data_IF_384396326415
#
_entry.id   IF_384396326415
#
_cell.length_a   1.000
_cell.length_b   1.000
_cell.length_c   1.000
_cell.angle_alpha   90.00
_cell.angle_beta   90.00
_cell.angle_gamma   90.00
#
_symmetry.space_group_name_H-M   'P 1'
#
loop_
_entity.id
_entity.type
_entity.pdbx_description
1 polymer ?
#
# COMPACT_ATOMS: atom_id res chain seq x y z
N UNK A 1 11.56 -1.52 -0.12
CA UNK A 1 11.50 -1.08 1.36
C UNK A 1 10.10 -2.04 1.47
N UNK A 2 9.87 -2.24 2.80
CA UNK A 2 8.30 -2.75 2.95
C UNK A 2 7.63 -1.95 4.12
N UNK A 3 6.46 -1.20 3.71
CA UNK A 3 5.79 -0.51 4.59
C UNK A 3 5.15 -1.43 5.63
N UNK A 4 4.33 -2.18 5.54
CA UNK A 4 3.76 -3.38 6.19
C UNK A 4 3.95 -5.00 6.33
N UNK A 5 4.18 -5.58 6.88
CA UNK A 5 4.30 -6.96 6.67
C UNK A 5 3.31 -8.01 7.45
N UNK A 6 2.46 -9.19 6.75
CA UNK A 6 1.70 -9.79 7.64
C UNK A 6 2.73 -10.25 8.96
N UNK A 7 1.91 -10.20 9.91
CA UNK A 7 2.11 -10.61 11.00
C UNK A 7 1.44 -10.60 12.38
N UNK A 8 1.49 -10.67 13.48
CA UNK A 8 0.61 -10.73 14.58
C UNK A 8 -0.48 -9.11 15.10
N UNK A 9 0.31 -8.23 14.49
CA UNK A 9 -0.19 -6.77 14.74
C UNK A 9 -0.51 -6.09 13.16
N UNK A 10 -0.61 -6.92 11.82
CA UNK A 10 -0.63 -6.41 11.00
C UNK A 10 -1.29 -7.50 9.77
N UNK A 11 -2.37 -7.40 9.16
CA UNK A 11 -3.65 -8.86 8.29
C UNK A 11 -3.05 -8.07 6.54
N UNK A 12 -1.72 -7.32 6.54
CA UNK A 12 -1.74 -6.43 5.30
C UNK A 12 -0.48 -6.85 5.01
N UNK A 13 0.35 -6.87 3.50
CA UNK A 13 1.41 -6.91 3.52
C UNK A 13 1.64 -5.91 2.00
N UNK A 14 2.91 -4.72 2.73
CA UNK A 14 2.69 -3.76 1.65
C UNK A 14 4.54 -3.15 1.19
N UNK A 15 4.32 -3.21 0.20
CA UNK A 15 5.83 -2.58 -0.11
C UNK A 15 5.86 -1.94 -1.04
N UNK A 16 7.40 -1.32 -1.34
CA UNK A 16 7.25 -0.21 -2.72
C UNK A 16 7.56 -1.49 -3.80
N UNK A 17 7.11 -1.11 -4.87
CA UNK A 17 7.30 -2.05 -5.93
C UNK A 17 9.02 -1.80 -6.76
N UNK A 18 9.84 -1.96 -7.17
CA UNK A 18 10.74 -1.59 -7.99
C UNK A 18 10.52 -1.33 -9.50
N UNK A 19 9.26 -1.16 -9.63
CA UNK A 19 9.15 -0.54 -10.98
C UNK A 19 8.41 0.84 -11.15
N UNK A 20 8.55 1.31 -9.47
CA UNK A 20 7.85 2.52 -9.26
C UNK A 20 6.27 2.51 -8.55
N UNK A 21 5.92 2.58 -7.90
CA UNK A 21 4.83 2.63 -6.85
C UNK A 21 4.73 2.22 -5.51
N UNK A 22 3.49 0.99 -5.13
CA UNK A 22 3.50 0.81 -4.07
C UNK A 22 2.43 -0.40 -4.36
N UNK A 23 3.03 -1.61 -3.61
CA UNK A 23 2.43 -2.86 -3.42
C UNK A 23 1.53 -3.70 -2.81
N UNK A 24 0.21 -3.66 -2.75
CA UNK A 24 -0.29 -4.96 -1.62
C UNK A 24 -0.63 -5.65 -2.04
N UNK A 25 0.79 -6.79 -1.19
CA UNK A 25 0.15 -8.07 -1.41
C UNK A 25 -1.07 -8.60 -0.61
N UNK A 26 -1.41 -9.46 -1.51
CA UNK A 26 -2.62 -10.63 -0.91
C UNK A 26 -3.84 -9.70 -0.67
N UNK A 27 -4.05 -8.95 -1.73
CA UNK A 27 -5.04 -7.89 -1.32
C UNK A 27 -6.34 -8.69 -1.45
N UNK A 28 -7.46 -8.47 -0.87
CA UNK A 28 -8.64 -8.73 -1.54
C UNK A 28 -9.83 -7.49 -2.08
N UNK A 29 -9.62 -6.52 -1.74
CA UNK A 29 -9.94 -5.52 -2.95
C UNK A 29 -9.76 -5.40 -3.95
N UNK A 30 -8.51 -6.04 -4.60
CA UNK A 30 -8.22 -5.60 -5.90
C UNK A 30 -9.22 -5.52 -6.69
N UNK A 31 -8.99 -4.04 -7.99
CA UNK A 31 -9.95 -3.66 -8.94
C UNK A 31 -9.90 -5.23 -9.49
N UNK A 32 -11.17 -5.97 -10.02
CA UNK A 32 -11.48 -7.07 -10.40
C UNK A 32 -11.28 -6.19 -12.15
N UNK A 33 -10.92 -5.12 -12.28
CA UNK A 33 -10.38 -4.61 -13.89
C UNK A 33 -8.52 -4.51 -13.93
N UNK A 34 -7.94 -5.13 -12.99
CA UNK A 34 -6.39 -5.77 -13.37
C UNK A 34 -6.10 -6.32 -13.86
N UNK A 35 -6.06 -6.88 -15.34
CA UNK A 35 -5.51 -8.04 -15.93
C UNK A 35 -3.89 -7.68 -16.64
N UNK A 36 -3.38 -9.47 -16.41
CA UNK A 36 -4.06 -10.11 -15.39
C UNK A 36 -4.61 -10.16 -13.94
N UNK A 37 -4.99 -11.41 -13.80
CA UNK A 37 -5.83 -11.39 -12.01
C UNK A 37 -4.35 -11.56 -11.42
N UNK A 38 -4.44 -10.61 -10.75
CA UNK A 38 -3.17 -10.07 -9.95
C UNK A 38 -3.80 -10.32 -8.38
N UNK A 39 -3.18 -11.16 -7.08
CA UNK A 39 -3.70 -11.10 -5.96
C UNK A 39 -2.98 -9.95 -5.14
N UNK A 40 -2.24 -9.22 -6.01
CA UNK A 40 -1.74 -7.84 -5.12
C UNK A 40 -2.52 -6.61 -6.28
N UNK A 41 -2.68 -5.52 -5.33
CA UNK A 41 -3.19 -4.50 -5.54
C UNK A 41 -1.95 -3.12 -5.79
N UNK A 42 -1.56 -3.02 -7.10
CA UNK A 42 -0.44 -2.29 -7.51
C UNK A 42 -1.28 -0.92 -7.48
N UNK A 43 -0.32 0.19 -6.83
CA UNK A 43 -0.97 1.45 -6.95
C UNK A 43 0.43 2.40 -7.48
N UNK A 44 0.38 3.71 -8.22
CA UNK A 44 1.42 4.30 -8.75
C UNK A 44 1.48 5.01 -7.37
N UNK A 45 0.54 5.77 -6.94
CA UNK A 45 0.75 6.60 -5.72
C UNK A 45 0.35 6.16 -4.44
N UNK A 46 1.06 7.03 -3.52
CA UNK A 46 1.25 6.21 -2.23
C UNK A 46 -0.08 6.84 -1.46
N UNK A 47 -0.75 7.97 -2.16
CA UNK A 47 -1.98 8.35 -1.66
C UNK A 47 -3.24 7.26 -1.61
N UNK A 48 -3.19 6.75 -3.28
CA UNK A 48 -3.74 6.06 -3.25
C UNK A 48 -3.98 4.39 -2.33
N UNK A 49 -2.37 4.03 -1.90
CA UNK A 49 -2.25 3.56 -1.29
C UNK A 49 -2.88 3.39 0.17
N UNK A 50 -2.42 4.75 0.58
CA UNK A 50 -3.17 5.24 2.19
C UNK A 50 -4.82 5.09 1.78
N UNK A 51 -5.61 5.43 0.83
CA UNK A 51 -6.72 4.62 0.79
C UNK A 51 -7.03 4.02 0.96
N UNK A 52 -6.56 3.05 -0.03
CA UNK A 52 -6.45 1.56 -0.14
C UNK A 52 -6.80 0.97 1.24
N UNK A 53 -5.39 1.29 1.85
CA UNK A 53 -5.29 0.65 3.70
C UNK A 53 -6.47 1.11 4.56
N UNK A 54 -6.98 2.25 4.58
CA UNK A 54 -8.08 2.80 5.12
C UNK A 54 -9.40 2.15 4.77
N UNK A 55 -9.53 1.38 3.57
CA UNK A 55 -10.40 0.44 3.22
C UNK A 55 -10.44 -0.77 4.16
N UNK A 56 -9.10 -1.47 4.27
CA UNK A 56 -9.04 -2.41 4.36
C UNK A 56 -9.23 -2.64 6.44
N UNK A 57 -9.18 -1.16 6.40
CA UNK A 57 -9.20 -1.09 8.36
C UNK A 57 -10.81 -0.91 8.65
N UNK A 58 -11.34 0.05 7.53
CA UNK A 58 -12.99 -0.18 7.81
C UNK A 58 -13.33 -1.49 7.25
N UNK A 59 -12.70 -1.99 6.76
CA UNK A 59 -13.04 -3.84 6.80
C UNK A 59 -12.90 -4.62 7.89
N UNK A 60 -11.95 -4.03 8.79
CA UNK A 60 -11.86 -4.67 10.23
C UNK A 60 -10.07 -5.82 10.05
N UNK A 61 -9.41 -5.23 9.04
CA UNK A 61 -8.31 -5.63 8.77
C UNK A 61 -7.43 -4.81 10.23
N UNK A 62 -6.50 -5.30 10.26
CA UNK A 62 -5.66 -4.24 11.48
C UNK A 62 -4.43 -4.09 10.52
N UNK A 63 -3.88 -2.85 9.90
CA UNK A 63 -2.96 -2.28 9.87
C UNK A 63 -2.52 -1.31 10.31
N UNK A 64 -0.56 -1.23 10.54
CA UNK A 64 -0.11 -0.69 11.40
C UNK A 64 0.02 0.47 11.09
N UNK A 65 -0.06 1.38 11.58
CA UNK A 65 -0.19 3.07 11.79
C UNK A 65 1.19 3.27 11.24
N UNK A 66 2.74 2.94 11.40
CA UNK A 66 3.73 2.72 10.54
C UNK A 66 3.89 2.94 9.14
N UNK A 67 2.80 2.25 8.66
CA UNK A 67 2.83 1.90 7.49
C UNK A 67 2.48 3.29 6.36
N UNK A 68 1.48 4.18 7.18
CA UNK A 68 0.74 4.93 6.60
C UNK A 68 1.63 6.07 6.81
N UNK A 69 2.73 6.13 8.23
CA UNK A 69 3.67 7.24 8.32
C UNK A 69 4.97 7.16 6.94
N UNK A 70 5.26 5.72 7.09
CA UNK A 70 6.22 5.58 6.17
C UNK A 70 5.84 6.32 4.36
N UNK A 71 4.43 5.68 4.65
CA UNK A 71 3.85 5.74 2.90
C UNK A 71 4.10 7.63 2.93
N UNK A 72 3.45 8.19 3.88
CA UNK A 72 3.12 9.55 3.62
C UNK A 72 4.68 10.67 3.49
N UNK A 73 5.80 9.76 4.18
CA UNK A 73 7.35 10.58 4.49
C UNK A 73 7.67 10.01 2.84
N UNK A 74 7.13 8.92 1.92
CA UNK A 74 8.10 8.85 0.79
C UNK A 74 7.47 9.35 0.12
N UNK A 75 5.69 9.86 0.20
CA UNK A 75 4.92 10.55 -1.09
C UNK A 75 5.60 11.81 -0.45
N UNK A 76 6.37 12.63 -0.18
CA UNK A 76 7.00 14.09 0.74
C UNK A 76 8.09 13.95 0.56
N UNK A 77 8.77 13.20 0.23
CA UNK A 77 10.13 13.11 -0.21
C UNK A 77 10.13 12.99 -1.52
N UNK A 78 9.17 12.38 -1.97
CA UNK A 78 9.23 12.24 -3.72
C UNK A 78 8.28 13.53 -4.57
N UNK A 79 7.42 14.44 -3.85
CA UNK A 79 6.92 15.64 -4.16
C UNK A 79 7.80 16.59 -3.56
N UNK A 80 9.03 16.58 -2.72
CA UNK A 80 10.17 17.64 -2.59
C UNK A 80 10.86 17.35 -3.68
N UNK A 81 11.50 16.30 -4.42
CA UNK A 81 12.58 15.81 -5.24
C UNK A 81 12.45 16.65 -6.63
N UNK A 82 11.34 17.20 -7.30
CA UNK A 82 11.09 18.14 -8.29
C UNK A 82 11.61 19.64 -8.30
N UNK A 83 13.09 19.81 -8.31
CA UNK A 83 13.10 20.89 -8.26
C UNK A 83 14.59 21.38 -8.99
#
# INVERSE_FOLDING_TARGET
>A
MSYARFGPDSDVYVYASTAGGVECCRCRFIAETQEPPRNNAVMVDEDEMIAHLKKHRRAGHRVPNEAFEELRADRDARASGDG
#
